data_IF_215674373704
#
_entry.id   IF_215674373704
#
_cell.length_a   1.000
_cell.length_b   1.000
_cell.length_c   1.000
_cell.angle_alpha   90.00
_cell.angle_beta   90.00
_cell.angle_gamma   90.00
#
_symmetry.space_group_name_H-M   'P 1'
#
loop_
_entity.id
_entity.type
_entity.pdbx_description
1 polymer ?
#
# COMPACT_ATOMS: atom_id res chain seq x y z
N UNK A 1 -16.63 -4.46 0.27
CA UNK A 1 -15.96 -3.62 -0.47
C UNK A 1 -14.22 -3.48 0.02
N UNK A 2 -13.90 -3.49 1.23
CA UNK A 2 -12.49 -3.47 2.33
C UNK A 2 -12.03 -4.51 1.42
N UNK A 3 -12.38 -5.43 1.67
CA UNK A 3 -11.79 -6.66 1.50
C UNK A 3 -11.10 -6.80 -0.52
N UNK A 4 -11.68 -6.23 -1.05
CA UNK A 4 -11.56 -6.29 -2.51
C UNK A 4 -10.46 -5.29 -2.65
N UNK A 5 -10.62 -4.18 -1.72
CA UNK A 5 -9.47 -3.06 -1.79
C UNK A 5 -8.01 -3.26 -1.56
N UNK A 6 -8.22 -4.37 -0.35
CA UNK A 6 -7.14 -4.75 0.55
C UNK A 6 -6.03 -5.59 -0.72
N UNK A 7 -7.35 -6.27 -1.25
CA UNK A 7 -6.37 -7.05 -2.03
C UNK A 7 -5.88 -6.72 -3.17
N UNK A 8 -6.03 -5.62 -3.54
CA UNK A 8 -5.78 -4.96 -4.76
C UNK A 8 -4.21 -3.82 -4.12
N UNK A 9 -4.74 -3.63 -3.15
CA UNK A 9 -3.31 -2.68 -2.28
C UNK A 9 -2.41 -4.00 -2.43
N UNK A 10 -2.39 -5.42 -2.11
CA UNK A 10 -1.56 -6.48 -1.71
C UNK A 10 -0.87 -6.36 -3.12
N UNK A 11 -1.51 -6.93 -4.01
CA UNK A 11 -1.16 -6.81 -5.35
C UNK A 11 -0.57 -5.88 -5.87
N UNK A 12 -0.90 -4.60 -5.81
CA UNK A 12 0.11 -3.65 -6.35
C UNK A 12 1.53 -3.38 -5.70
N UNK A 13 1.39 -3.80 -4.25
CA UNK A 13 2.41 -4.17 -3.91
C UNK A 13 4.03 -4.90 -3.69
N UNK A 14 2.84 -6.49 -4.51
CA UNK A 14 3.68 -7.21 -4.96
C UNK A 14 4.60 -7.18 -6.35
N UNK A 15 3.38 -6.11 -7.14
CA UNK A 15 4.13 -6.06 -8.40
C UNK A 15 5.24 -4.69 -8.11
N UNK A 16 4.77 -3.84 -7.52
CA UNK A 16 5.87 -2.65 -7.05
C UNK A 16 7.70 -3.55 -6.61
N UNK A 17 6.81 -4.70 -5.81
CA UNK A 17 8.61 -5.09 -5.05
C UNK A 17 9.14 -5.54 -6.27
N UNK A 18 8.51 -6.57 -7.34
CA UNK A 18 9.17 -6.99 -8.92
C UNK A 18 9.82 -5.42 -9.57
N UNK A 19 9.32 -4.44 -9.93
CA UNK A 19 10.33 -3.51 -10.49
C UNK A 19 10.86 -2.95 -9.38
N UNK A 20 11.38 -2.88 -7.92
CA UNK A 20 11.88 -2.55 -7.17
C UNK A 20 13.14 -3.64 -7.27
N UNK A 21 13.38 -4.88 -7.04
CA UNK A 21 13.82 -5.82 -7.55
C UNK A 21 14.71 -5.12 -9.09
N UNK A 22 13.75 -5.46 -10.27
CA UNK A 22 14.28 -4.89 -11.09
C UNK A 22 15.47 -3.55 -11.40
N UNK A 23 15.33 -2.89 -10.40
CA UNK A 23 15.82 -1.32 -10.41
C UNK A 23 16.92 -1.47 -9.07
N UNK A 24 17.37 -2.71 -8.70
CA UNK A 24 18.23 -3.16 -7.96
C UNK A 24 19.03 -3.83 -8.99
N UNK A 25 18.36 -4.13 -10.05
CA UNK A 25 19.37 -5.00 -11.49
C UNK A 25 20.00 -3.78 -11.97
N UNK A 26 19.77 -2.60 -11.75
CA UNK A 26 20.01 -1.70 -12.85
C UNK A 26 19.14 -1.47 -13.91
N UNK A 27 18.31 -2.00 -14.16
CA UNK A 27 17.25 -1.86 -15.61
C UNK A 27 16.25 -1.09 -15.62
N UNK A 28 15.74 0.09 -13.96
CA UNK A 28 15.13 0.77 -14.29
C UNK A 28 15.38 1.56 -12.82
N UNK A 29 15.12 2.90 -12.92
CA UNK A 29 16.19 3.65 -12.17
C UNK A 29 16.00 3.78 -10.47
N UNK A 30 16.42 3.47 -10.05
CA UNK A 30 16.32 3.23 -8.80
C UNK A 30 14.71 4.19 -7.47
N UNK A 31 15.71 5.12 -7.88
CA UNK A 31 15.10 6.77 -7.64
C UNK A 31 13.44 6.43 -7.64
N UNK A 32 12.46 6.00 -8.98
CA UNK A 32 11.71 6.03 -9.11
C UNK A 32 11.02 4.45 -8.39
N UNK A 33 11.12 3.74 -8.56
CA UNK A 33 10.95 1.77 -7.89
C UNK A 33 11.15 2.06 -6.64
N UNK A 34 11.68 2.87 -5.75
CA UNK A 34 11.64 3.03 -4.11
C UNK A 34 10.17 3.96 -4.00
N UNK A 35 10.35 5.34 -4.58
CA UNK A 35 8.79 6.24 -4.51
C UNK A 35 7.40 4.92 -4.50
N UNK A 36 7.98 4.21 -5.62
CA UNK A 36 6.57 3.10 -5.97
C UNK A 36 6.30 2.08 -5.00
N UNK A 37 7.47 1.47 -4.97
CA UNK A 37 7.01 0.64 -3.70
C UNK A 37 6.94 1.52 -2.24
N UNK A 38 7.20 2.27 -1.88
CA UNK A 38 6.48 2.94 -0.50
C UNK A 38 5.48 3.41 -0.81
N UNK A 39 5.02 4.04 -1.85
CA UNK A 39 3.95 4.14 -2.24
C UNK A 39 2.29 3.26 -1.73
N UNK A 40 2.83 2.27 -2.61
CA UNK A 40 1.77 0.71 -2.60
C UNK A 40 2.38 0.46 -1.37
N UNK A 41 2.83 0.33 -0.34
CA UNK A 41 3.12 -0.03 0.99
C UNK A 41 2.34 0.92 1.75
N UNK A 42 2.38 1.85 1.74
CA UNK A 42 1.62 3.22 2.20
C UNK A 42 0.29 2.80 2.07
N UNK A 43 -0.03 2.79 1.33
CA UNK A 43 -1.61 2.82 0.57
C UNK A 43 -2.35 1.16 1.20
N UNK A 44 -1.50 0.32 1.19
CA UNK A 44 -2.19 -1.19 1.52
C UNK A 44 -2.08 -1.03 3.33
N UNK A 45 -0.95 -0.21 4.08
CA UNK A 45 -1.32 0.47 5.31
C UNK A 45 -2.43 1.11 5.53
N UNK A 46 -2.52 1.87 4.35
CA UNK A 46 -3.83 2.94 5.60
C UNK A 46 -5.04 2.44 5.15
N UNK A 47 -5.07 1.40 4.14
CA UNK A 47 -6.29 0.37 4.06
C UNK A 47 -6.62 -0.04 5.53
N UNK A 48 -5.87 -0.76 5.57
CA UNK A 48 -5.19 -1.74 6.84
C UNK A 48 -6.05 -0.80 8.18
N UNK A 49 -5.21 0.50 8.19
CA UNK A 49 -5.54 1.36 9.28
C UNK A 49 -6.64 1.73 9.42
N UNK A 50 -7.38 2.41 8.24
CA UNK A 50 -8.78 2.49 8.31
C UNK A 50 -9.79 1.11 8.78
N UNK A 51 -9.24 0.24 9.17
CA UNK A 51 -9.87 -1.05 9.45
C UNK A 51 -10.03 -0.84 11.33
N UNK A 52 -8.99 -0.69 11.95
CA UNK A 52 -8.69 -0.18 13.36
C UNK A 52 -8.86 1.23 14.04
N UNK A 53 -9.80 2.19 13.28
CA UNK A 53 -10.34 3.16 13.70
C UNK A 53 -11.31 3.30 14.67
N UNK A 54 -10.78 3.78 15.81
CA UNK A 54 -11.53 4.10 16.44
C UNK A 54 -12.79 4.84 16.53
N UNK A 55 -14.29 4.46 16.35
CA UNK A 55 -15.43 5.02 15.73
C UNK A 55 -16.05 6.19 16.85
N UNK A 56 -15.48 6.20 17.73
CA UNK A 56 -15.37 7.24 19.07
C UNK A 56 -16.69 6.58 19.71
N UNK A 57 -17.31 7.57 20.76
CA UNK A 57 -17.82 7.10 21.22
C UNK A 57 -19.34 7.85 20.63
N UNK A 58 -20.56 7.04 20.27
CA UNK A 58 -21.70 7.52 19.13
C UNK A 58 -22.33 8.49 20.51
N UNK A 59 -22.38 9.52 20.55
CA UNK A 59 -23.18 10.38 21.37
C UNK A 59 -24.63 10.21 20.65
N UNK A 60 -25.02 9.59 21.42
CA UNK A 60 -27.06 9.56 21.61
C UNK A 60 -27.44 10.71 21.85
N UNK A 61 -27.22 11.78 20.82
CA UNK A 61 -28.72 12.99 20.71
C UNK A 61 -29.98 12.06 20.81
#
# INVERSE_FOLDING_TARGET
MKKFTLFFGIVMTIVSLFFYLLGLMNLVPLFITAPLLFLSILFTLWILNNRNRFNGFKQRG
#
